data_IF_719352698280
#
_entry.id   IF_719352698280
#
_cell.length_a   1.000
_cell.length_b   1.000
_cell.length_c   1.000
_cell.angle_alpha   90.00
_cell.angle_beta   90.00
_cell.angle_gamma   90.00
#
_symmetry.space_group_name_H-M   'P 1'
#
loop_
_entity.id
_entity.type
_entity.pdbx_description
1 polymer ?
#
# COMPACT_ATOMS: atom_id res chain seq x y z
N UNK A 1 2.94 -11.08 -1.00
CA UNK A 1 2.74 -10.14 0.05
C UNK A 1 4.19 -9.68 0.20
N UNK A 2 4.36 -8.25 0.55
CA UNK A 2 5.90 -7.91 0.59
C UNK A 2 5.56 -7.35 2.23
N UNK A 3 6.79 -7.54 2.75
CA UNK A 3 6.84 -6.74 4.70
C UNK A 3 7.41 -5.74 4.12
N UNK A 4 6.86 -5.22 5.87
CA UNK A 4 7.29 -3.84 5.95
C UNK A 4 9.08 -3.78 6.26
N UNK A 5 9.61 -2.84 5.15
CA UNK A 5 10.94 -2.84 5.39
C UNK A 5 11.91 -2.06 6.25
N UNK A 6 11.06 -0.77 6.62
CA UNK A 6 11.67 -0.12 7.62
C UNK A 6 11.64 0.30 8.50
N UNK A 7 12.62 1.09 9.18
CA UNK A 7 12.87 1.01 10.79
C UNK A 7 11.53 2.26 11.38
N UNK A 8 11.14 3.36 9.88
CA UNK A 8 9.89 4.04 10.53
C UNK A 8 8.50 3.15 10.55
N UNK A 9 8.27 3.67 12.14
CA UNK A 9 6.79 3.07 11.95
C UNK A 9 5.95 2.84 10.76
N UNK A 10 5.29 1.79 10.60
CA UNK A 10 4.60 1.22 9.45
C UNK A 10 3.35 2.04 9.77
N UNK A 11 2.49 2.39 8.30
CA UNK A 11 1.45 3.03 8.75
C UNK A 11 0.20 2.29 9.31
N UNK A 12 -0.74 2.97 9.92
CA UNK A 12 -1.84 2.55 11.06
C UNK A 12 -2.66 1.28 10.07
N UNK A 13 -2.58 0.14 10.57
CA UNK A 13 -2.87 -1.00 10.56
C UNK A 13 -4.75 -1.23 10.98
N UNK A 14 -5.47 -1.90 9.94
CA UNK A 14 -6.44 -2.11 10.47
C UNK A 14 -6.43 -3.35 10.76
N UNK A 15 -7.41 -3.87 12.29
CA UNK A 15 -7.35 -4.99 12.93
C UNK A 15 -8.46 -6.04 12.30
N UNK A 16 -8.81 -7.14 12.19
CA UNK A 16 -9.61 -8.26 12.00
C UNK A 16 -9.01 -9.31 12.59
N UNK A 17 -10.63 -10.05 13.47
CA UNK A 17 -11.05 -11.06 13.99
C UNK A 17 -10.41 -12.17 13.40
N UNK A 18 -9.71 -13.59 13.89
CA UNK A 18 -9.60 -15.11 13.20
C UNK A 18 -11.25 -15.27 12.63
N UNK A 19 -12.09 -14.93 13.71
CA UNK A 19 -13.27 -15.50 13.22
C UNK A 19 -14.09 -14.86 12.20
N UNK A 20 -13.33 -13.95 11.09
CA UNK A 20 -14.15 -13.60 10.22
C UNK A 20 -13.99 -14.28 9.25
N UNK A 21 -14.98 -14.15 8.12
CA UNK A 21 -14.98 -15.28 7.37
C UNK A 21 -14.40 -15.26 6.01
N UNK A 22 -12.54 -15.39 6.49
CA UNK A 22 -11.55 -15.51 5.24
C UNK A 22 -11.05 -16.99 5.53
N UNK A 23 -10.94 -17.28 4.42
CA UNK A 23 -9.70 -18.64 3.77
C UNK A 23 -8.23 -18.94 5.06
N UNK A 24 -7.90 -19.79 5.52
CA UNK A 24 -6.54 -20.10 5.83
C UNK A 24 -5.48 -19.34 4.99
N UNK A 25 -6.04 -19.38 3.34
CA UNK A 25 -4.81 -18.62 2.69
C UNK A 25 -4.94 -17.14 3.05
N UNK A 26 -6.11 -16.46 3.15
CA UNK A 26 -6.15 -15.14 3.26
C UNK A 26 -4.71 -15.08 4.82
N UNK A 27 -5.11 -15.77 5.99
CA UNK A 27 -4.23 -15.73 7.46
C UNK A 27 -2.80 -16.44 6.89
N UNK A 28 -2.01 -16.90 6.32
CA UNK A 28 -1.03 -17.38 5.78
C UNK A 28 -0.44 -16.42 4.83
N UNK A 29 -0.89 -15.95 3.79
CA UNK A 29 -0.56 -14.69 2.93
C UNK A 29 0.58 -13.91 3.74
N UNK A 30 -0.37 -13.62 5.17
CA UNK A 30 -0.02 -12.36 6.11
C UNK A 30 1.18 -12.43 6.53
N UNK A 31 1.45 -13.95 6.66
CA UNK A 31 2.60 -14.58 7.23
C UNK A 31 3.86 -13.81 6.93
N UNK A 32 3.54 -13.48 5.17
CA UNK A 32 5.30 -13.07 4.28
C UNK A 32 5.05 -11.57 4.01
N UNK A 33 4.76 -10.62 5.03
CA UNK A 33 3.61 -9.31 4.94
C UNK A 33 2.32 -9.02 4.60
N UNK A 34 1.93 -7.88 4.50
CA UNK A 34 0.50 -7.36 4.38
C UNK A 34 0.21 -6.27 3.15
N UNK A 35 1.56 -6.14 2.41
CA UNK A 35 1.30 -5.19 1.07
C UNK A 35 0.94 -6.35 0.20
N UNK A 36 -0.17 -6.02 -1.05
CA UNK A 36 0.25 -6.73 -2.21
C UNK A 36 0.80 -6.32 -3.25
N UNK A 37 1.65 -7.22 -3.72
CA UNK A 37 2.74 -7.25 -4.54
C UNK A 37 1.31 -7.13 -6.27
N UNK A 38 0.49 -7.27 -6.70
CA UNK A 38 -0.79 -7.22 -7.28
C UNK A 38 -1.56 -7.06 -6.68
N UNK A 39 -1.95 -5.76 -6.67
CA UNK A 39 -2.92 -4.92 -5.64
C UNK A 39 -4.35 -3.88 -6.71
N UNK A 40 -4.04 -4.07 -7.77
CA UNK A 40 -4.83 -3.47 -8.58
C UNK A 40 -6.11 -4.47 -9.12
N UNK A 41 -7.20 -3.80 -8.62
CA UNK A 41 -8.06 -4.53 -8.92
C UNK A 41 -9.28 -3.54 -10.05
N UNK A 42 -8.78 -4.56 -11.61
CA UNK A 42 -9.85 -3.93 -12.77
C UNK A 42 -11.43 -3.98 -12.11
N UNK A 43 -12.01 -2.56 -12.66
CA UNK A 43 -13.39 -2.82 -11.96
C UNK A 43 -14.42 -2.15 -13.81
N UNK A 44 -15.56 -3.19 -13.77
CA UNK A 44 -15.97 -2.74 -15.17
C UNK A 44 -16.87 -1.21 -14.94
N UNK A 45 -16.95 -0.87 -13.68
CA UNK A 45 -17.76 0.23 -12.92
C UNK A 45 -15.81 1.52 -12.74
N UNK A 46 -16.44 2.73 -13.07
CA UNK A 46 -15.64 3.76 -12.19
C UNK A 46 -15.77 4.14 -10.73
N UNK A 47 -14.33 3.90 -10.31
CA UNK A 47 -14.47 4.28 -8.55
C UNK A 47 -13.68 5.65 -8.41
N UNK A 48 -13.16 5.91 -7.46
CA UNK A 48 -12.85 7.04 -7.15
C UNK A 48 -11.33 7.22 -7.18
N UNK A 49 -10.77 6.28 -6.86
CA UNK A 49 -9.22 5.49 -7.12
C UNK A 49 -9.27 6.04 -8.97
N UNK A 50 -9.76 5.38 -10.24
CA UNK A 50 -9.55 5.59 -11.23
C UNK A 50 -10.93 4.80 -12.18
N UNK A 51 -11.08 4.94 -13.52
CA UNK A 51 -11.89 5.03 -13.99
C UNK A 51 -12.28 3.29 -14.44
N UNK A 52 -10.89 2.42 -14.53
CA UNK A 52 -10.66 1.40 -14.84
C UNK A 52 -10.70 0.07 -13.63
N UNK A 53 -10.59 0.90 -12.12
CA UNK A 53 -10.15 0.00 -11.16
C UNK A 53 -10.17 0.53 -9.65
N UNK A 54 -9.81 -0.09 -8.91
CA UNK A 54 -9.32 0.50 -7.76
C UNK A 54 -7.99 -0.27 -6.84
N UNK A 55 -7.23 0.17 -6.29
CA UNK A 55 -5.60 -0.08 -5.38
C UNK A 55 -6.21 -0.83 -4.20
N UNK A 56 -5.74 -1.69 -3.89
CA UNK A 56 -5.43 -2.45 -2.27
C UNK A 56 -4.28 -2.30 -1.83
N UNK A 57 -4.13 -1.55 -1.15
CA UNK A 57 -2.70 -0.71 -0.05
C UNK A 57 -2.19 -1.81 0.72
N UNK A 58 -2.79 -2.07 1.91
CA UNK A 58 -2.40 -2.80 3.05
C UNK A 58 -3.70 -3.86 3.32
N UNK A 59 -3.45 -4.98 3.92
CA UNK A 59 -4.49 -5.64 4.13
C UNK A 59 -4.34 -5.79 6.10
N UNK A 60 -5.57 -6.14 6.65
CA UNK A 60 -5.86 -6.03 7.90
C UNK A 60 -4.94 -7.17 8.42
N UNK A 61 -4.78 -6.75 9.59
CA UNK A 61 -3.85 -7.85 10.19
C UNK A 61 -4.61 -8.47 11.46
N UNK A 62 -4.59 -9.70 12.07
CA UNK A 62 -4.80 -10.41 13.25
C UNK A 62 -5.39 -9.33 14.46
N UNK A 63 -6.35 -9.01 14.80
CA UNK A 63 -6.62 -8.45 16.23
C UNK A 63 -8.45 -8.22 16.33
N UNK A 64 -8.36 -7.54 16.96
CA UNK A 64 -9.78 -7.10 17.60
C UNK A 64 -10.29 -6.42 15.93
N UNK A 65 -11.99 -6.82 15.93
CA UNK A 65 -12.71 -5.88 14.63
C UNK A 65 -12.64 -4.28 14.98
N UNK A 66 -11.52 -4.36 13.78
CA UNK A 66 -11.85 -2.76 13.32
C UNK A 66 -13.44 -2.14 13.04
N UNK A 67 -13.79 -1.25 13.58
CA UNK A 67 -15.35 -0.72 13.82
C UNK A 67 -14.81 0.40 12.29
N UNK A 68 -15.91 0.76 11.60
CA UNK A 68 -15.78 1.87 10.57
C UNK A 68 -17.28 2.19 10.52
N UNK A 69 -17.64 3.73 10.80
CA UNK A 69 -18.84 4.14 10.91
C UNK A 69 -19.53 4.38 9.29
N UNK A 70 -20.49 3.76 8.72
CA UNK A 70 -21.07 3.90 7.66
C UNK A 70 -20.58 2.34 6.79
N UNK A 71 -20.10 1.90 7.22
CA UNK A 71 -20.17 0.40 7.06
C UNK A 71 -20.62 -0.62 7.76
N UNK A 72 -21.72 -1.73 6.72
CA UNK A 72 -22.44 -2.62 7.43
C UNK A 72 -22.14 -3.46 8.79
N UNK A 73 -22.69 -3.12 9.57
CA UNK A 73 -22.80 -4.19 10.98
C UNK A 73 -21.89 -5.46 11.17
N UNK A 74 -22.21 -6.11 9.82
CA UNK A 74 -21.57 -7.54 9.90
C UNK A 74 -20.79 -7.67 8.67
N UNK A 75 -19.92 -6.58 8.47
CA UNK A 75 -18.78 -6.82 7.42
C UNK A 75 -17.45 -6.34 8.12
N UNK A 76 -16.91 -7.21 8.03
CA UNK A 76 -15.10 -7.03 8.27
C UNK A 76 -14.34 -6.21 7.44
N UNK A 77 -14.04 -4.96 7.74
CA UNK A 77 -12.96 -4.63 6.98
C UNK A 77 -11.12 -5.16 6.88
N UNK A 78 -11.27 -5.20 5.68
CA UNK A 78 -10.12 -6.06 5.01
C UNK A 78 -8.95 -5.58 4.65
N UNK A 79 -9.17 -4.26 3.88
CA UNK A 79 -8.17 -3.04 3.98
C UNK A 79 -8.74 -1.73 3.54
N UNK A 80 -8.23 -0.45 3.94
CA UNK A 80 -8.53 0.67 3.75
C UNK A 80 -7.84 1.61 3.23
N UNK A 81 -8.06 2.29 2.59
CA UNK A 81 -7.68 4.34 2.00
C UNK A 81 -8.31 5.34 2.25
N UNK A 82 -8.41 6.05 3.40
CA UNK A 82 -9.58 6.74 3.78
C UNK A 82 -10.89 6.43 3.44
N UNK A 83 -11.86 6.48 2.62
CA UNK A 83 -13.21 6.48 2.60
C UNK A 83 -12.83 5.05 1.78
N UNK A 84 -12.33 4.87 0.99
CA UNK A 84 -12.19 3.11 0.24
C UNK A 84 -12.23 2.12 1.53
N UNK A 85 -12.55 1.33 1.07
CA UNK A 85 -12.91 -0.14 2.22
C UNK A 85 -13.14 -1.01 1.73
N UNK A 86 -11.81 -1.84 1.57
CA UNK A 86 -12.14 -3.74 1.12
C UNK A 86 -12.76 -4.70 2.62
N UNK A 87 -13.99 -4.95 2.60
CA UNK A 87 -14.65 -5.82 3.47
C UNK A 87 -15.04 -7.07 2.90
N UNK A 88 -15.15 -8.05 4.23
CA UNK A 88 -15.92 -9.22 3.54
C UNK A 88 -17.02 -9.35 4.25
N UNK A 89 -18.07 -9.53 3.91
CA UNK A 89 -19.07 -10.21 4.12
C UNK A 89 -19.11 -10.75 5.67
N UNK A 90 -21.02 -11.16 5.99
CA UNK A 90 -20.74 -12.41 7.08
C UNK A 90 -20.87 -13.68 6.05
N UNK A 91 -21.10 -14.09 4.67
CA UNK A 91 -20.81 -15.11 3.82
C UNK A 91 -19.49 -15.54 3.03
N UNK A 92 -18.85 -14.53 3.02
CA UNK A 92 -17.70 -14.18 3.03
C UNK A 92 -17.02 -13.96 1.45
N UNK A 93 -18.37 -12.92 0.94
CA UNK A 93 -18.04 -12.21 -0.19
C UNK A 93 -17.08 -11.19 -0.10
N UNK A 94 -16.29 -10.51 -0.93
CA UNK A 94 -15.30 -9.30 -1.15
C UNK A 94 -16.25 -8.04 -1.49
N UNK A 95 -16.29 -7.05 -0.95
CA UNK A 95 -16.67 -5.83 -1.31
C UNK A 95 -16.11 -4.55 -1.65
N UNK A 96 -15.94 -3.83 -2.30
CA UNK A 96 -14.92 -2.55 -2.21
C UNK A 96 -16.30 -1.37 -1.86
N UNK A 97 -16.17 -0.50 -1.32
CA UNK A 97 -17.08 0.14 -0.88
C UNK A 97 -16.50 1.33 -0.13
N UNK A 98 -17.15 2.75 -1.25
CA UNK A 98 -16.57 4.10 -1.01
C UNK A 98 -17.11 4.78 -0.50
N UNK A 99 -17.05 5.18 0.77
CA UNK A 99 -17.90 6.22 2.10
C UNK A 99 -18.04 7.73 1.38
N UNK A 100 -17.16 8.11 0.61
CA UNK A 100 -17.25 9.54 0.23
C UNK A 100 -18.79 9.41 -1.11
N UNK A 101 -18.52 8.68 -2.17
CA UNK A 101 -19.23 9.00 -3.04
C UNK A 101 -20.86 7.26 -3.22
N UNK A 102 -20.78 7.33 -1.62
CA UNK A 102 -22.23 5.73 -1.45
C UNK A 102 -21.76 4.90 -2.63
N UNK A 103 -20.64 4.26 -2.99
CA UNK A 103 -20.75 3.29 -4.21
C UNK A 103 -19.98 1.68 -3.39
N UNK A 104 -20.80 1.11 -3.65
CA UNK A 104 -21.00 -0.48 -3.01
C UNK A 104 -20.76 -1.63 -4.42
N UNK A 105 -19.84 -2.45 -4.46
CA UNK A 105 -19.28 -3.18 -5.60
C UNK A 105 -18.95 -4.29 -4.96
N UNK A 106 -19.82 -5.72 -5.28
CA UNK A 106 -19.10 -7.09 -5.04
C UNK A 106 -18.13 -7.24 -5.96
N UNK A 107 -16.93 -7.53 -5.36
CA UNK A 107 -15.32 -7.71 -6.36
C UNK A 107 -15.11 -9.05 -6.01
N UNK A 108 -15.49 -10.00 -5.29
CA UNK A 108 -15.45 -11.68 -4.98
C UNK A 108 -16.12 -11.89 -4.81
N UNK A 109 -16.75 -13.57 -4.93
CA UNK A 109 -17.53 -14.24 -4.40
C UNK A 109 -17.07 -14.89 -3.11
N UNK A 110 -15.33 -14.51 -3.02
CA UNK A 110 -14.31 -15.29 -1.64
C UNK A 110 -13.43 -14.83 -2.22
N UNK A 111 -12.82 -14.68 -0.90
CA UNK A 111 -11.05 -14.41 -0.60
C UNK A 111 -10.66 -14.87 -1.96
N UNK A 112 -10.62 -16.13 -2.15
CA UNK A 112 -9.50 -16.70 -3.87
C UNK A 112 -10.06 -15.81 -5.06
N UNK A 113 -11.55 -16.06 -5.00
CA UNK A 113 -11.97 -15.74 -6.30
C UNK A 113 -11.26 -14.00 -6.73
N UNK A 114 -11.32 -12.86 -5.24
CA UNK A 114 -10.80 -12.13 -5.43
C UNK A 114 -9.46 -11.82 -5.75
N UNK A 115 -8.78 -12.70 -4.80
CA UNK A 115 -7.37 -12.72 -5.56
C UNK A 115 -6.58 -12.87 -6.81
N UNK A 116 -7.60 -13.42 -7.04
CA UNK A 116 -7.18 -13.97 -8.51
C UNK A 116 -7.33 -13.13 -9.71
N UNK A 117 -8.27 -12.14 -9.45
CA UNK A 117 -8.23 -10.57 -10.03
C UNK A 117 -7.59 -9.86 -10.31
N UNK A 118 -6.61 -10.10 -9.11
CA UNK A 118 -5.97 -9.08 -8.55
C UNK A 118 -4.49 -8.92 -9.56
N UNK A 119 -3.85 -7.62 -10.43
CA UNK A 119 -3.09 -7.24 -10.94
C UNK A 119 -1.95 -6.66 -10.83
N UNK A 120 -0.58 -6.69 -11.15
CA UNK A 120 0.55 -5.58 -10.96
C UNK A 120 0.20 -4.37 -12.00
N UNK A 121 0.51 -3.37 -11.78
CA UNK A 121 0.55 -1.88 -12.26
C UNK A 121 1.30 -1.41 -11.71
N UNK A 122 1.94 -0.70 -13.16
CA UNK A 122 3.21 0.39 -12.50
C UNK A 122 2.71 1.33 -11.46
N UNK A 123 3.08 1.74 -10.50
CA UNK A 123 2.17 2.46 -9.54
C UNK A 123 2.69 4.25 -10.20
N UNK A 124 1.09 4.99 -10.09
CA UNK A 124 1.58 6.53 -10.57
C UNK A 124 0.17 6.97 -9.17
N UNK A 125 1.05 7.95 -8.84
CA UNK A 125 0.52 9.03 -8.24
C UNK A 125 0.03 10.33 -8.56
N UNK A 126 -1.28 10.81 -8.09
CA UNK A 126 -1.46 11.84 -8.75
C UNK A 126 -2.25 12.63 -7.02
N UNK A 127 -1.81 13.93 -6.57
CA UNK A 127 -1.94 14.33 -5.77
C UNK A 127 -3.85 14.80 -4.92
N UNK A 128 -3.94 14.70 -4.08
CA UNK A 128 -3.83 14.27 -2.95
C UNK A 128 -3.84 12.36 -3.06
N UNK A 129 -2.59 12.01 -1.61
CA UNK A 129 -2.70 10.54 -1.62
C UNK A 129 -2.21 10.76 -0.51
N UNK A 130 -2.57 9.26 0.83
CA UNK A 130 -2.26 8.88 2.40
C UNK A 130 -0.54 8.57 1.79
N UNK A 131 -0.08 9.12 2.94
CA UNK A 131 1.67 8.35 3.02
C UNK A 131 1.43 6.53 2.99
N UNK A 132 0.19 5.59 3.11
CA UNK A 132 -0.15 4.30 2.75
C UNK A 132 0.19 4.26 1.77
N UNK A 133 -0.56 5.00 0.47
CA UNK A 133 -0.79 5.31 -0.61
C UNK A 133 0.98 4.83 -1.23
N UNK A 134 1.01 6.49 -0.63
CA UNK A 134 3.00 6.66 -1.33
C UNK A 134 4.10 5.17 -0.92
N UNK A 135 3.92 4.72 0.18
CA UNK A 135 4.56 3.95 1.20
C UNK A 135 4.11 2.48 -0.17
N UNK A 136 3.07 2.18 -0.02
CA UNK A 136 2.63 0.57 -1.07
C UNK A 136 3.60 1.17 -2.48
N UNK A 137 3.46 2.31 -3.11
CA UNK A 137 3.88 2.44 -4.21
C UNK A 137 5.46 2.50 -4.26
N UNK A 138 6.36 2.66 -3.45
CA UNK A 138 7.68 2.32 -3.12
C UNK A 138 7.80 1.04 -2.93
N UNK A 139 7.06 0.37 -2.29
CA UNK A 139 7.28 -1.26 -2.38
C UNK A 139 6.84 -1.91 -3.84
N UNK A 140 5.87 -1.35 -4.72
CA UNK A 140 5.43 -2.11 -5.64
C UNK A 140 6.32 -1.33 -6.99
N UNK A 141 6.79 -0.78 -6.92
CA UNK A 141 7.69 0.54 -8.19
C UNK A 141 8.31 -0.70 -8.61
N UNK A 142 8.49 -0.50 -10.06
CA UNK A 142 9.67 -0.69 -10.74
C UNK A 142 10.69 0.12 -11.45
N UNK A 143 11.64 -0.41 -11.88
CA UNK A 143 12.31 0.85 -12.15
C UNK A 143 12.24 2.13 -13.00
N UNK A 144 11.29 2.10 -13.66
CA UNK A 144 10.49 2.89 -14.69
C UNK A 144 9.64 3.71 -13.98
N UNK A 145 8.77 3.48 -12.96
CA UNK A 145 7.87 4.03 -12.28
C UNK A 145 8.56 4.89 -11.17
N UNK A 146 9.84 4.76 -10.55
CA UNK A 146 10.51 4.39 -9.10
C UNK A 146 11.05 6.12 -9.23
N UNK A 147 11.75 6.76 -10.34
CA UNK A 147 11.72 8.24 -10.38
C UNK A 147 11.04 9.14 -9.60
N UNK A 148 9.91 8.68 -10.08
CA UNK A 148 8.82 9.73 -9.96
C UNK A 148 8.29 9.68 -8.58
N UNK A 149 8.10 8.83 -7.85
CA UNK A 149 7.92 8.43 -5.92
C UNK A 149 9.08 9.28 -5.69
N UNK A 150 10.54 8.57 -6.21
CA UNK A 150 11.65 9.59 -5.24
C UNK A 150 11.19 10.84 -5.49
N UNK A 151 10.97 12.06 -6.64
CA UNK A 151 10.41 13.28 -6.36
C UNK A 151 9.59 13.76 -5.39
N UNK A 152 8.60 12.59 -5.61
CA UNK A 152 7.78 12.97 -4.55
C UNK A 152 8.24 13.08 -3.33
N UNK A 153 8.80 12.11 -2.68
CA UNK A 153 9.81 11.94 -1.47
C UNK A 153 10.40 13.15 -1.12
N UNK A 154 11.21 13.54 -2.17
CA UNK A 154 12.01 14.44 -1.89
C UNK A 154 11.24 16.09 -1.58
N UNK A 155 10.20 15.92 -2.64
CA UNK A 155 9.11 17.24 -2.28
C UNK A 155 8.89 17.36 -1.01
N UNK A 156 8.59 16.38 0.09
CA UNK A 156 8.03 16.10 1.54
C UNK A 156 9.14 16.74 2.50
N UNK A 157 10.07 16.48 2.63
CA UNK A 157 11.28 17.51 2.88
C UNK A 157 11.37 16.69 4.32
N UNK A 158 11.43 15.47 4.40
CA UNK A 158 11.28 14.70 6.04
C UNK A 158 12.71 13.75 5.09
N UNK A 159 13.88 14.18 5.68
CA UNK A 159 14.84 13.55 4.81
C UNK A 159 15.23 12.07 5.68
N UNK A 160 14.92 11.95 6.98
CA UNK A 160 15.23 11.04 7.45
C UNK A 160 13.96 9.53 7.17
N UNK A 161 12.96 10.25 6.61
CA UNK A 161 12.15 8.81 5.95
C UNK A 161 12.86 8.92 4.29
N UNK A 162 13.19 9.97 3.70
CA UNK A 162 13.93 9.50 2.43
C UNK A 162 14.77 8.50 1.96
N UNK A 163 16.04 8.83 3.24
CA UNK A 163 17.05 8.18 3.54
C UNK A 163 17.30 6.80 3.88
N UNK A 164 15.86 6.36 4.40
CA UNK A 164 15.71 4.94 4.99
C UNK A 164 14.89 4.42 3.67
N UNK A 165 14.09 5.29 2.97
CA UNK A 165 13.71 4.91 1.24
C UNK A 165 14.76 4.28 0.94
N UNK A 166 15.69 5.40 0.37
CA UNK A 166 17.12 4.92 -0.75
C UNK A 166 17.81 3.67 0.02
N UNK A 167 18.25 3.36 1.40
CA UNK A 167 18.22 2.69 1.64
C UNK A 167 18.13 0.70 1.29
N UNK A 168 16.79 1.28 1.33
CA UNK A 168 16.20 0.15 1.47
C UNK A 168 16.10 -0.26 -0.58
N UNK A 169 15.89 0.61 -0.77
CA UNK A 169 15.36 0.36 -2.43
C UNK A 169 16.70 0.16 -3.39
N UNK A 170 18.07 0.39 -2.58
CA UNK A 170 19.16 0.10 -3.33
C UNK A 170 19.61 -1.38 -3.60
N UNK A 171 18.85 -1.81 -2.65
CA UNK A 171 18.71 -3.41 -2.87
C UNK A 171 18.04 -3.76 -4.16
N UNK A 172 17.51 -3.37 -4.62
CA UNK A 172 16.41 -3.92 -5.03
C UNK A 172 16.81 -2.83 -6.92
N UNK A 173 17.03 -1.54 -6.80
CA UNK A 173 16.55 -1.27 -8.09
C UNK A 173 18.47 0.09 -7.64
N UNK A 174 19.57 -0.86 -7.86
CA UNK A 174 20.86 0.14 -7.26
C UNK A 174 21.11 1.10 -8.74
N UNK A 175 21.24 0.47 -9.39
CA UNK A 175 21.55 1.86 -10.73
C UNK A 175 20.72 2.55 -10.24
N UNK A 176 19.22 2.84 -9.98
CA UNK A 176 18.61 4.20 -10.37
C UNK A 176 18.52 4.86 -8.69
N UNK A 177 18.72 4.26 -7.61
CA UNK A 177 18.80 4.49 -6.54
C UNK A 177 19.78 5.27 -6.19
N UNK A 178 21.39 4.28 -6.77
CA UNK A 178 22.50 5.26 -6.72
C UNK A 178 22.84 6.89 -7.21
N UNK A 179 21.86 7.00 -9.05
CA UNK A 179 21.99 8.07 -8.88
C UNK A 179 21.17 9.11 -8.52
N UNK A 180 20.15 8.76 -7.43
CA UNK A 180 19.60 9.48 -6.80
C UNK A 180 20.20 9.68 -5.13
N UNK A 181 20.90 8.84 -4.72
CA UNK A 181 21.73 9.24 -3.78
C UNK A 181 22.74 9.85 -4.16
N UNK A 182 23.84 10.36 -5.10
CA UNK A 182 24.64 11.15 -5.64
C UNK A 182 23.89 12.12 -5.54
N UNK A 183 22.62 12.51 -6.14
CA UNK A 183 21.89 13.65 -6.27
C UNK A 183 21.40 14.27 -4.62
N UNK A 184 21.13 13.55 -4.19
CA UNK A 184 21.24 13.70 -2.41
C UNK A 184 22.01 14.24 -1.78
N UNK A 185 23.45 13.70 -1.98
CA UNK A 185 25.05 14.19 -1.57
C UNK A 185 24.66 15.47 -2.01
N UNK A 186 25.09 15.88 -3.01
CA UNK A 186 25.66 17.06 -3.64
C UNK A 186 23.96 17.99 -3.47
N UNK A 187 23.07 17.98 -3.36
CA UNK A 187 21.93 19.11 -3.56
C UNK A 187 20.73 19.15 -2.05
N UNK A 188 21.07 18.35 -1.34
CA UNK A 188 19.76 18.15 -0.17
C UNK A 188 20.76 18.21 0.87
N UNK A 189 19.31 19.18 1.96
CA UNK A 189 20.14 19.62 3.14
C UNK A 189 20.26 18.32 4.11
N UNK A 190 21.06 17.26 3.64
CA UNK A 190 20.98 16.31 4.57
C UNK A 190 22.15 16.75 5.88
N UNK A 191 21.59 15.86 7.28
CA UNK A 191 22.99 16.16 8.15
C UNK A 191 23.87 15.14 7.97
N UNK A 192 25.22 15.24 8.29
CA UNK A 192 26.23 14.75 8.44
C UNK A 192 25.99 13.12 8.70
N UNK A 193 25.38 12.94 9.60
CA UNK A 193 25.12 11.63 9.56
C UNK A 193 23.94 10.91 8.29
N UNK A 194 23.13 11.70 8.00
CA UNK A 194 22.03 10.86 6.88
C UNK A 194 23.27 10.76 5.66
N UNK A 195 24.03 11.99 5.72
CA UNK A 195 25.26 11.79 4.45
C UNK A 195 26.16 10.69 4.42
N UNK A 196 26.44 10.48 5.88
CA UNK A 196 27.67 9.22 6.36
C UNK A 196 26.83 7.96 5.96
N UNK A 197 25.61 7.80 6.17
CA UNK A 197 24.97 6.81 6.38
C UNK A 197 24.46 6.52 4.35
N UNK A 198 24.32 7.75 3.57
CA UNK A 198 23.93 7.55 2.08
C UNK A 198 25.50 6.73 1.78
N UNK A 199 26.81 7.31 1.88
CA UNK A 199 28.00 7.10 1.58
C UNK A 199 28.43 5.75 1.43
N UNK A 200 27.58 4.90 2.73
CA UNK A 200 28.13 3.59 3.07
C UNK A 200 27.11 2.15 2.31
N UNK A 201 25.73 3.11 1.46
CA UNK A 201 25.32 2.15 0.58
C UNK A 201 26.03 1.15 -0.84
#
# INVERSE_FOLDING_TARGET
MLAWPLTVPEPIALTIPQNAPLPAAYWQALTTGRWPHAYWLPTPEPTSDAIDGVAIHALAIPGERTMIAGLPGDWFPIARDGDQIFAVDSHGQIYYRDLEVDQQLCVGQNWDDFVAQLTWRAPVLTAPFSQQVLAHALLVSDADSLPPLLEILREQGDWSIYTQWLAYLVTTFPTVVQEEIKFALDFLPLSALQKHNLETL
#
